data_IF_168364160536
#
_entry.id   IF_168364160536
#
_cell.length_a   1.000
_cell.length_b   1.000
_cell.length_c   1.000
_cell.angle_alpha   90.00
_cell.angle_beta   90.00
_cell.angle_gamma   90.00
#
_symmetry.space_group_name_H-M   'P 1'
#
loop_
_entity.id
_entity.type
_entity.pdbx_description
1 polymer ?
#
# COMPACT_ATOMS: atom_id res chain seq x y z
N UNK A 1 2.98 -13.82 -16.90
CA UNK A 1 1.65 -14.01 -17.08
C UNK A 1 1.43 -12.56 -17.14
N UNK A 2 2.11 -11.82 -16.02
CA UNK A 2 1.52 -10.30 -15.96
C UNK A 2 2.58 -9.51 -16.77
N UNK A 3 4.18 -10.49 -17.14
CA UNK A 3 5.01 -9.11 -17.97
C UNK A 3 4.57 -9.36 -19.06
N UNK A 4 3.66 -10.54 -19.83
CA UNK A 4 2.99 -10.41 -21.14
C UNK A 4 2.10 -9.76 -21.55
N UNK A 5 1.50 -9.54 -20.62
CA UNK A 5 -0.21 -8.26 -20.64
C UNK A 5 0.73 -6.70 -20.86
N UNK A 6 1.64 -6.64 -19.94
CA UNK A 6 2.19 -5.41 -20.15
C UNK A 6 3.19 -4.97 -21.00
N UNK A 7 3.49 -5.73 -21.79
CA UNK A 7 4.24 -6.04 -23.31
C UNK A 7 3.45 -5.87 -24.49
N UNK A 8 2.06 -6.62 -24.51
CA UNK A 8 1.01 -6.60 -24.90
C UNK A 8 0.47 -4.64 -25.40
N UNK A 9 0.42 -4.75 -24.16
CA UNK A 9 -0.29 -3.02 -23.78
C UNK A 9 0.55 -2.18 -24.17
N UNK A 10 1.95 -2.11 -24.46
CA UNK A 10 3.17 -1.40 -24.36
C UNK A 10 3.00 -0.53 -23.38
N UNK A 11 2.68 -1.49 -21.90
CA UNK A 11 2.70 -0.54 -20.69
C UNK A 11 4.50 -0.47 -20.39
N UNK A 12 5.15 0.79 -19.74
CA UNK A 12 6.41 0.62 -19.73
C UNK A 12 6.45 0.46 -18.56
N UNK A 13 7.71 -0.56 -18.33
CA UNK A 13 7.84 -1.28 -16.51
C UNK A 13 9.14 -1.73 -16.79
N UNK A 14 9.87 -1.86 -14.98
CA UNK A 14 11.11 -2.32 -14.93
C UNK A 14 10.60 -3.81 -14.75
N UNK A 15 11.97 -4.47 -14.89
CA UNK A 15 11.31 -6.21 -14.47
C UNK A 15 12.89 -6.85 -14.08
N UNK A 16 12.77 -7.13 -12.76
CA UNK A 16 13.97 -7.94 -11.86
C UNK A 16 13.42 -9.53 -11.83
N UNK A 17 12.99 -10.26 -12.52
CA UNK A 17 12.36 -11.57 -13.02
C UNK A 17 11.38 -12.06 -12.11
N UNK A 18 11.23 -11.58 -10.71
CA UNK A 18 10.42 -11.66 -9.77
C UNK A 18 9.01 -10.34 -9.42
N UNK A 19 9.51 -9.37 -9.77
CA UNK A 19 8.75 -8.37 -9.61
C UNK A 19 9.00 -7.33 -11.01
N UNK A 20 7.73 -6.61 -10.85
CA UNK A 20 7.09 -5.98 -12.43
C UNK A 20 7.03 -4.45 -11.51
N UNK A 21 7.88 -3.58 -11.75
CA UNK A 21 7.72 -2.07 -11.49
C UNK A 21 6.78 -0.95 -12.47
N UNK A 22 6.13 -0.50 -12.25
CA UNK A 22 5.15 0.07 -13.33
C UNK A 22 4.72 1.63 -12.96
N UNK A 23 5.14 2.49 -13.45
CA UNK A 23 4.71 3.79 -12.86
C UNK A 23 3.03 3.97 -13.88
N UNK A 24 2.35 4.56 -12.71
CA UNK A 24 0.79 4.66 -12.65
C UNK A 24 0.31 5.11 -11.35
N UNK A 25 -0.77 5.79 -11.51
CA UNK A 25 -1.31 5.94 -10.27
C UNK A 25 -2.63 4.64 -9.70
N UNK A 26 -2.84 5.03 -8.08
CA UNK A 26 -3.82 3.87 -7.70
C UNK A 26 -3.36 2.71 -7.23
N UNK A 27 -4.14 2.53 -6.23
CA UNK A 27 -3.51 1.58 -5.08
C UNK A 27 -3.54 -0.26 -5.40
N UNK A 28 -4.27 -0.18 -6.29
CA UNK A 28 -4.44 -1.64 -7.14
C UNK A 28 -3.55 -2.94 -8.08
N UNK A 29 -3.18 -3.80 -7.38
CA UNK A 29 -2.53 -4.22 -8.29
C UNK A 29 -2.18 -5.64 -9.10
N UNK A 30 -1.93 -5.92 -9.77
CA UNK A 30 -2.02 -7.30 -9.93
C UNK A 30 -1.23 -8.12 -9.20
N UNK A 31 -0.87 -9.47 -9.24
CA UNK A 31 0.55 -10.40 -8.02
C UNK A 31 1.90 -9.99 -9.02
N UNK A 32 2.47 -9.85 -8.25
CA UNK A 32 3.95 -9.31 -9.00
C UNK A 32 3.99 -8.08 -9.65
N UNK A 33 3.23 -7.58 -9.00
CA UNK A 33 3.34 -5.72 -10.14
C UNK A 33 3.13 -4.97 -9.08
N UNK A 34 4.05 -3.73 -8.96
CA UNK A 34 3.49 -2.64 -7.92
C UNK A 34 3.51 -1.44 -8.93
N UNK A 35 2.70 -0.54 -8.57
CA UNK A 35 2.64 0.74 -9.01
C UNK A 35 3.65 1.68 -8.11
N UNK A 36 4.16 2.31 -9.27
CA UNK A 36 4.33 4.00 -8.47
C UNK A 36 4.46 4.80 -9.34
N UNK A 37 4.46 5.81 -8.38
CA UNK A 37 4.62 7.28 -8.57
C UNK A 37 5.45 8.57 -8.21
N UNK A 38 5.47 9.19 -8.82
CA UNK A 38 6.61 10.60 -8.32
C UNK A 38 5.60 11.85 -7.84
N UNK A 39 5.83 12.07 -6.48
CA UNK A 39 5.74 13.29 -6.12
C UNK A 39 6.44 14.43 -6.10
N UNK A 40 6.41 15.53 -6.34
CA UNK A 40 6.64 17.02 -5.60
C UNK A 40 6.37 17.38 -4.18
N UNK A 41 5.17 17.44 -3.52
CA UNK A 41 4.99 18.03 -2.46
C UNK A 41 4.50 16.71 -1.75
N UNK A 42 5.02 16.77 -0.72
CA UNK A 42 4.76 15.67 0.56
C UNK A 42 3.09 15.95 1.40
N UNK A 43 3.13 17.34 1.88
CA UNK A 43 2.10 17.37 2.06
C UNK A 43 0.62 16.93 1.33
N UNK A 44 1.06 17.12 0.12
CA UNK A 44 0.01 16.72 -1.04
C UNK A 44 -0.51 15.68 -0.95
N UNK A 45 0.28 14.82 -1.12
CA UNK A 45 0.46 12.80 -1.33
C UNK A 45 0.02 12.66 0.71
N UNK A 46 0.30 13.47 1.33
CA UNK A 46 -0.08 13.04 2.77
C UNK A 46 -1.96 13.55 2.63
N UNK A 47 -2.49 14.20 1.95
CA UNK A 47 -3.69 14.94 1.65
C UNK A 47 -4.40 13.86 0.95
N UNK A 48 -3.78 12.79 -0.05
CA UNK A 48 -4.17 12.08 -1.00
C UNK A 48 -4.53 10.61 -0.19
N UNK A 49 -3.28 10.69 0.50
CA UNK A 49 -3.19 8.96 0.99
C UNK A 49 -4.26 8.90 2.06
N UNK A 50 -4.90 10.54 3.00
CA UNK A 50 -5.86 10.38 4.01
C UNK A 50 -7.14 10.63 3.58
N UNK A 51 -7.14 10.84 2.34
CA UNK A 51 -8.57 10.55 1.46
C UNK A 51 -9.44 9.03 1.29
N UNK A 52 -8.08 8.74 1.04
CA UNK A 52 -7.77 7.09 0.41
C UNK A 52 -7.86 6.40 1.30
N UNK A 53 -7.88 6.73 3.15
CA UNK A 53 -7.57 5.95 4.12
C UNK A 53 -8.26 4.40 4.19
N UNK A 54 -9.22 4.46 4.17
CA UNK A 54 -10.53 3.59 3.80
C UNK A 54 -10.06 2.12 2.95
N UNK A 55 -9.03 2.58 1.69
CA UNK A 55 -8.89 1.31 0.97
C UNK A 55 -7.55 0.86 1.33
N UNK A 56 -6.91 1.61 2.62
CA UNK A 56 -5.41 1.44 2.66
C UNK A 56 -5.51 0.79 3.92
N UNK A 57 -3.98 -0.25 4.24
CA UNK A 57 -4.12 -0.85 4.95
C UNK A 57 -2.99 -0.87 6.51
N UNK A 58 -2.19 0.19 5.47
CA UNK A 58 -0.71 0.08 5.88
C UNK A 58 0.04 1.39 4.65
N UNK A 59 0.66 2.23 5.57
CA UNK A 59 1.69 3.27 5.16
C UNK A 59 2.77 3.10 5.95
N UNK A 60 4.03 3.06 4.48
CA UNK A 60 5.55 2.29 5.62
C UNK A 60 6.04 4.18 5.53
N UNK A 61 6.43 4.70 6.39
CA UNK A 61 7.78 5.52 6.22
C UNK A 61 8.42 5.86 6.64
N UNK A 62 9.57 7.01 6.54
CA UNK A 62 10.50 7.37 7.49
C UNK A 62 10.52 8.17 8.48
N UNK A 63 9.44 9.13 7.75
CA UNK A 63 9.36 10.35 8.29
C UNK A 63 8.48 10.04 9.88
N UNK A 64 7.52 11.05 10.17
CA UNK A 64 6.81 10.45 11.50
C UNK A 64 5.18 12.36 11.23
N UNK A 65 5.04 11.85 9.39
CA UNK A 65 3.90 12.55 8.69
C UNK A 65 2.50 12.35 8.63
N UNK A 66 2.79 10.36 8.75
CA UNK A 66 1.70 9.55 8.88
C UNK A 66 1.30 8.93 9.81
N UNK A 67 -0.41 9.39 10.30
CA UNK A 67 -0.75 8.85 12.05
C UNK A 67 -0.78 7.46 11.66
N UNK A 68 0.20 6.75 12.81
CA UNK A 68 0.07 5.04 12.71
C UNK A 68 0.64 4.86 11.70
N UNK A 69 1.83 5.39 10.97
CA UNK A 69 2.99 4.89 9.90
C UNK A 69 3.88 4.04 10.46
N UNK A 70 4.42 3.10 9.72
CA UNK A 70 5.04 1.83 9.81
C UNK A 70 6.26 2.09 9.72
N UNK A 71 7.68 2.06 10.43
CA UNK A 71 8.96 2.64 10.07
C UNK A 71 9.24 1.49 9.01
N UNK A 72 10.21 1.59 8.27
CA UNK A 72 10.79 0.83 7.46
C UNK A 72 11.41 -0.10 8.68
N UNK A 73 11.63 -1.25 7.79
CA UNK A 73 11.60 -2.80 8.05
C UNK A 73 10.91 -3.51 9.08
N UNK A 74 9.53 -2.70 9.55
CA UNK A 74 8.45 -3.54 10.76
C UNK A 74 7.59 -3.84 9.80
N UNK A 75 7.09 -3.73 8.53
CA UNK A 75 6.23 -4.58 8.43
C UNK A 75 5.64 -5.94 8.18
N UNK A 76 6.56 -6.53 8.36
CA UNK A 76 6.27 -7.92 8.43
C UNK A 76 6.31 -7.98 10.34
N UNK A 77 6.38 -7.49 10.93
CA UNK A 77 6.45 -7.60 12.40
C UNK A 77 5.31 -6.91 13.34
N UNK A 78 4.18 -6.96 12.80
CA UNK A 78 2.73 -6.71 13.21
C UNK A 78 2.78 -6.78 14.64
N UNK A 79 1.92 -5.65 15.61
CA UNK A 79 1.47 -6.13 16.70
C UNK A 79 -0.04 -6.72 17.09
N UNK A 80 0.17 -7.29 18.37
CA UNK A 80 -1.60 -7.93 18.15
C UNK A 80 -2.58 -6.96 18.34
N UNK A 81 -2.10 -5.25 18.44
CA UNK A 81 -3.50 -4.37 18.11
C UNK A 81 -3.44 -3.91 16.69
N UNK A 82 -2.02 -4.23 15.89
CA UNK A 82 -2.21 -3.48 14.56
C UNK A 82 -3.20 -4.38 13.73
N UNK A 83 -4.34 -4.17 13.43
CA UNK A 83 -5.38 -5.33 12.74
C UNK A 83 -5.46 -4.24 11.58
N UNK A 84 -5.53 -5.40 10.28
CA UNK A 84 -5.49 -4.26 8.99
C UNK A 84 -6.17 -3.52 8.85
N UNK A 85 -7.61 -3.60 9.19
CA UNK A 85 -8.82 -3.04 8.90
C UNK A 85 -8.97 -1.99 10.21
N UNK A 86 -8.09 -1.75 11.00
CA UNK A 86 -7.94 -1.32 12.56
C UNK A 86 -9.42 -1.78 13.09
N UNK A 87 -9.64 -2.74 12.80
CA UNK A 87 -11.19 -3.63 13.20
C UNK A 87 -10.54 -4.08 14.92
N UNK A 88 -11.10 -3.81 15.94
CA UNK A 88 -10.60 -4.72 17.21
C UNK A 88 -11.43 -5.84 16.93
N UNK A 89 -10.88 -7.08 16.71
CA UNK A 89 -11.66 -8.09 16.26
C UNK A 89 -12.35 -8.81 17.72
N UNK A 90 -11.43 -8.88 19.43
CA UNK A 90 -12.21 -9.27 20.49
C UNK A 90 -13.42 -8.13 20.53
N UNK A 91 -13.31 -7.27 20.29
CA UNK A 91 -14.52 -6.33 20.22
C UNK A 91 -15.44 -6.71 19.60
N UNK A 92 -15.49 -7.28 18.25
CA UNK A 92 -16.38 -6.88 17.17
C UNK A 92 -17.12 -8.54 17.56
N UNK A 93 -16.31 -9.70 18.23
CA UNK A 93 -16.78 -10.88 18.81
C UNK A 93 -17.27 -10.65 19.89
N UNK A 94 -17.00 -9.52 20.57
CA UNK A 94 -17.94 -9.33 22.04
C UNK A 94 -19.37 -8.99 21.70
N UNK A 95 -19.58 -7.99 20.70
CA UNK A 95 -20.77 -7.66 19.95
C UNK A 95 -21.78 -8.21 19.35
N UNK A 96 -21.14 -9.97 19.14
CA UNK A 96 -22.39 -10.60 18.72
C UNK A 96 -23.22 -11.51 19.49
N UNK A 97 -23.58 -10.92 20.54
CA UNK A 97 -24.35 -11.14 21.43
C UNK A 97 -25.81 -11.37 21.90
#
# INVERSE_FOLDING_TARGET
YQKSLLLINNELHFDNGFLLLREKEGLATAVSVINYEFYDDYDAQLRLLNMQNDQIQCIVEGGNGVKNGVKFGNTQSPKLMEYADNVDVIEFLGQLN
#
